data_IF_808146808358
#
_entry.id   IF_808146808358
#
_cell.length_a   1.000
_cell.length_b   1.000
_cell.length_c   1.000
_cell.angle_alpha   90.00
_cell.angle_beta   90.00
_cell.angle_gamma   90.00
#
_symmetry.space_group_name_H-M   'P 1'
#
loop_
_entity.id
_entity.type
_entity.pdbx_description
1 polymer ?
#
# COMPACT_ATOMS: atom_id res chain seq x y z
N UNK A 1 52.88 9.17 3.35
CA UNK A 1 51.99 8.63 4.26
C UNK A 1 51.13 8.06 3.56
N UNK A 2 50.95 6.91 3.03
CA UNK A 2 50.27 5.73 2.60
C UNK A 2 50.04 4.62 3.75
N UNK A 3 48.44 4.83 4.49
CA UNK A 3 48.48 3.60 5.06
C UNK A 3 47.03 4.03 6.03
N UNK A 4 46.28 4.45 5.52
CA UNK A 4 44.65 4.75 6.13
C UNK A 4 43.76 3.88 5.31
N UNK A 5 43.86 3.02 3.72
CA UNK A 5 42.90 3.08 3.01
C UNK A 5 41.84 2.16 3.50
N UNK A 6 41.96 1.11 4.29
CA UNK A 6 40.58 -0.11 5.11
C UNK A 6 39.99 0.98 5.78
N UNK A 7 40.30 1.62 6.45
CA UNK A 7 39.25 2.55 7.56
C UNK A 7 38.18 3.17 6.72
N UNK A 8 38.87 4.03 5.45
CA UNK A 8 37.91 4.82 4.98
C UNK A 8 36.79 4.25 4.21
N UNK A 9 37.51 2.67 3.43
CA UNK A 9 37.06 1.98 2.15
C UNK A 9 35.45 1.37 3.85
N UNK A 10 35.87 0.97 4.43
CA UNK A 10 34.54 0.65 5.55
C UNK A 10 33.70 1.13 6.05
N UNK A 11 34.09 2.24 6.14
CA UNK A 11 33.47 3.76 6.98
C UNK A 11 32.19 4.78 5.82
N UNK A 12 32.71 4.20 4.38
CA UNK A 12 31.37 4.34 3.31
C UNK A 12 30.20 3.67 3.30
N UNK A 13 30.88 2.57 3.65
CA UNK A 13 29.34 1.63 3.50
C UNK A 13 28.66 1.61 4.46
N UNK A 14 29.49 1.61 5.61
CA UNK A 14 28.26 1.32 6.97
C UNK A 14 27.69 3.12 7.11
N UNK A 15 27.99 4.43 6.57
CA UNK A 15 27.54 5.32 6.61
C UNK A 15 26.06 4.90 5.07
N UNK A 16 26.29 4.45 4.31
CA UNK A 16 25.22 4.00 2.90
C UNK A 16 24.43 3.73 3.71
N UNK A 17 24.76 2.62 4.50
CA UNK A 17 23.78 1.49 5.42
C UNK A 17 22.72 1.97 6.02
N UNK A 18 23.64 2.83 7.22
CA UNK A 18 22.85 3.51 8.34
C UNK A 18 21.73 4.76 7.57
N UNK A 19 22.68 5.24 6.94
CA UNK A 19 21.23 6.69 5.71
C UNK A 19 20.51 6.10 5.45
N UNK A 20 20.38 5.00 4.39
CA UNK A 20 19.26 4.40 3.84
C UNK A 20 18.41 3.50 4.86
N UNK A 21 19.05 3.00 5.11
CA UNK A 21 18.45 2.44 6.94
C UNK A 21 17.33 3.28 7.68
N UNK A 22 18.03 4.36 7.95
CA UNK A 22 16.96 5.29 8.60
C UNK A 22 16.13 5.75 7.38
N UNK A 23 16.85 6.92 6.30
CA UNK A 23 15.28 7.26 5.37
C UNK A 23 14.33 6.19 4.92
N UNK A 24 14.25 4.86 4.89
CA UNK A 24 13.69 4.08 4.40
C UNK A 24 12.78 3.32 5.44
N UNK A 25 13.01 3.86 7.11
CA UNK A 25 11.97 3.54 8.14
C UNK A 25 10.71 4.01 7.98
N UNK A 26 9.72 3.16 7.86
CA UNK A 26 8.42 3.35 7.80
C UNK A 26 8.03 4.20 6.72
N UNK A 27 8.26 4.12 5.38
CA UNK A 27 8.29 4.18 3.68
C UNK A 27 6.84 3.28 3.30
N UNK A 28 6.96 3.88 2.15
CA UNK A 28 5.82 3.41 0.87
C UNK A 28 5.81 1.83 0.82
N UNK A 29 7.31 1.82 0.31
CA UNK A 29 8.53 0.61 0.02
C UNK A 29 8.07 -0.83 0.83
N UNK A 30 8.01 -0.21 2.27
CA UNK A 30 8.14 -1.45 3.55
C UNK A 30 7.01 -1.45 3.39
N UNK A 31 5.70 -0.61 3.23
CA UNK A 31 4.14 -1.05 3.22
C UNK A 31 4.07 -1.96 2.13
N UNK A 32 4.66 -2.09 0.78
CA UNK A 32 4.89 -2.72 -0.12
C UNK A 32 5.06 -3.95 0.02
N UNK A 33 6.42 -3.91 0.61
CA UNK A 33 7.45 -5.59 0.65
C UNK A 33 6.34 -5.88 1.79
N UNK A 34 5.84 -5.83 3.23
CA UNK A 34 4.77 -6.56 3.62
C UNK A 34 3.73 -6.67 2.70
N UNK A 35 2.82 -5.85 2.33
CA UNK A 35 1.56 -6.50 1.30
C UNK A 35 1.67 -7.47 0.40
N UNK A 36 3.11 -7.06 0.13
CA UNK A 36 3.69 -9.00 -1.22
C UNK A 36 3.94 -10.09 -0.07
N UNK A 37 4.23 -9.75 0.72
CA UNK A 37 4.21 -11.08 2.01
C UNK A 37 3.10 -11.79 2.52
N UNK A 38 2.14 -11.00 2.25
CA UNK A 38 0.71 -11.79 2.82
C UNK A 38 0.73 -12.78 1.37
N UNK A 39 1.14 -12.05 0.33
CA UNK A 39 0.66 -12.77 -1.02
C UNK A 39 1.63 -14.04 -1.04
N UNK A 40 3.05 -13.77 -0.91
CA UNK A 40 4.13 -14.54 -1.53
C UNK A 40 4.74 -14.54 -0.32
N UNK A 41 6.07 -15.74 -0.05
CA UNK A 41 6.68 -15.91 0.58
C UNK A 41 7.99 -15.06 1.19
N UNK A 42 8.85 -14.54 1.96
CA UNK A 42 9.12 -14.15 2.78
C UNK A 42 10.43 -14.14 1.85
N UNK A 43 11.02 -15.03 1.47
CA UNK A 43 12.56 -15.22 1.38
C UNK A 43 12.18 -14.52 -0.63
N UNK A 44 11.28 -15.60 -1.22
CA UNK A 44 11.08 -14.63 -2.30
C UNK A 44 10.98 -12.92 -2.60
N UNK A 45 9.90 -12.40 -1.57
CA UNK A 45 9.54 -10.43 -1.20
C UNK A 45 11.33 -10.34 -1.15
N UNK A 46 12.19 -10.59 -0.18
CA UNK A 46 13.34 -9.89 -0.04
C UNK A 46 14.28 -9.92 -1.15
N UNK A 47 14.15 -11.40 -1.97
CA UNK A 47 14.80 -11.23 -3.12
C UNK A 47 14.07 -10.59 -4.02
N UNK A 48 12.68 -10.37 -4.20
CA UNK A 48 12.43 -9.05 -5.16
C UNK A 48 12.87 -7.65 -4.62
N UNK A 49 12.48 -7.34 -3.43
CA UNK A 49 13.28 -6.33 -3.14
C UNK A 49 14.30 -5.88 -3.09
N UNK A 50 15.27 -7.27 -2.79
CA UNK A 50 17.02 -7.00 -3.13
C UNK A 50 17.50 -6.76 -4.96
N UNK A 51 16.63 -7.16 -5.50
CA UNK A 51 16.77 -7.25 -6.69
C UNK A 51 16.35 -5.77 -7.48
N UNK A 52 15.01 -5.48 -7.11
CA UNK A 52 14.58 -4.06 -7.48
C UNK A 52 15.64 -2.67 -6.52
N UNK A 53 15.76 -3.10 -5.79
CA UNK A 53 16.51 -1.58 -4.89
C UNK A 53 18.24 -1.51 -5.87
N UNK A 54 19.17 -3.31 -5.98
CA UNK A 54 19.81 -2.75 -6.53
C UNK A 54 20.01 -2.22 -7.74
N UNK A 55 18.78 -2.52 -9.05
CA UNK A 55 18.81 -1.89 -9.73
C UNK A 55 18.17 -0.53 -10.11
N UNK A 56 17.91 0.37 -9.08
CA UNK A 56 17.23 1.24 -8.80
C UNK A 56 18.77 2.52 -8.03
N UNK A 57 19.23 1.63 -7.22
CA UNK A 57 20.64 2.34 -6.76
C UNK A 57 21.45 1.93 -7.73
N UNK A 58 21.53 1.17 -7.98
CA UNK A 58 22.33 0.33 -9.17
C UNK A 58 22.69 2.03 -10.41
N UNK A 59 21.48 2.46 -10.67
CA UNK A 59 21.58 3.42 -11.47
C UNK A 59 22.07 4.78 -10.98
N UNK A 60 21.24 4.56 -10.36
CA UNK A 60 21.63 6.24 -8.79
C UNK A 60 23.08 6.15 -8.66
N UNK A 61 24.15 5.08 -8.27
CA UNK A 61 25.50 5.68 -8.33
C UNK A 61 25.95 5.54 -9.15
N UNK A 62 25.86 4.91 -10.45
CA UNK A 62 26.04 4.99 -11.70
C UNK A 62 26.11 6.85 -12.46
N UNK A 63 24.75 7.32 -11.68
CA UNK A 63 24.61 8.82 -11.95
C UNK A 63 25.57 9.98 -11.09
N UNK A 64 25.26 9.54 -10.25
CA UNK A 64 26.32 9.85 -9.30
C UNK A 64 27.94 10.24 -9.60
N UNK A 65 28.46 9.10 -9.78
CA UNK A 65 29.47 9.01 -10.45
C UNK A 65 30.02 10.08 -11.33
N UNK A 66 28.77 9.77 -12.83
CA UNK A 66 29.25 10.64 -13.90
C UNK A 66 28.82 11.66 -13.41
N UNK A 67 28.35 12.30 -12.50
CA UNK A 67 28.27 13.81 -11.95
C UNK A 67 29.19 14.68 -11.30
N UNK A 68 29.91 13.83 -10.56
CA UNK A 68 31.12 13.67 -10.26
C UNK A 68 32.44 14.51 -10.88
N UNK A 69 32.21 13.93 -11.90
CA UNK A 69 33.38 14.29 -12.88
C UNK A 69 33.25 16.16 -13.70
N UNK A 70 31.72 16.35 -13.85
CA UNK A 70 31.69 17.66 -14.38
C UNK A 70 31.52 18.76 -13.40
N UNK A 71 30.82 18.27 -12.31
CA UNK A 71 30.54 19.35 -11.01
C UNK A 71 31.67 19.23 -10.00
N UNK A 72 31.99 20.61 -9.28
CA UNK A 72 32.74 20.73 -8.27
C UNK A 72 32.50 19.99 -7.12
N UNK A 73 33.57 19.96 -6.02
CA UNK A 73 32.63 18.77 -4.78
C UNK A 73 32.80 19.66 -4.21
N UNK A 74 32.37 20.90 -3.86
CA UNK A 74 32.07 22.00 -3.41
C UNK A 74 30.61 22.44 -3.28
N UNK A 75 30.41 22.35 -5.17
CA UNK A 75 28.99 22.60 -5.40
C UNK A 75 28.10 21.04 -5.61
N UNK A 76 29.06 19.66 -5.45
CA UNK A 76 27.67 18.81 -5.04
C UNK A 76 27.71 18.57 -3.54
N UNK A 77 28.26 18.93 -2.57
CA UNK A 77 28.27 19.12 -1.31
C UNK A 77 27.53 20.16 -0.87
N UNK A 78 27.22 21.12 -1.41
CA UNK A 78 26.17 22.14 -1.01
C UNK A 78 24.72 21.57 -1.90
N UNK A 79 24.69 20.96 -3.04
CA UNK A 79 23.04 20.46 -3.44
C UNK A 79 22.98 18.94 -2.62
N UNK A 80 23.55 18.42 -2.59
CA UNK A 80 23.46 17.21 -1.22
C UNK A 80 23.31 17.94 0.05
N UNK A 81 23.81 18.98 0.37
CA UNK A 81 23.25 19.60 1.97
C UNK A 81 21.65 19.93 1.74
N UNK A 82 21.64 21.05 1.15
CA UNK A 82 20.06 21.39 -0.17
C UNK A 82 19.29 20.14 0.14
N UNK A 83 19.54 19.24 -0.87
CA UNK A 83 18.61 18.51 -1.00
C UNK A 83 17.96 17.41 0.48
N UNK A 84 19.07 16.97 1.42
CA UNK A 84 18.45 16.60 2.84
C UNK A 84 17.83 17.45 3.20
N UNK A 85 17.81 18.88 3.31
CA UNK A 85 16.99 19.26 4.12
C UNK A 85 15.23 19.88 3.33
N UNK A 86 15.69 19.36 1.80
CA UNK A 86 14.56 19.48 1.05
C UNK A 86 13.45 18.07 1.24
N UNK A 87 14.11 17.32 1.46
CA UNK A 87 13.60 15.85 1.41
C UNK A 87 13.63 15.29 3.10
N UNK A 88 13.91 16.31 4.03
CA UNK A 88 13.45 16.30 5.24
C UNK A 88 12.31 16.58 5.31
N UNK A 89 12.28 18.04 4.47
CA UNK A 89 10.69 18.72 4.75
C UNK A 89 9.50 17.81 4.09
N UNK A 90 10.25 17.51 3.05
CA UNK A 90 9.16 16.37 2.12
C UNK A 90 8.39 15.17 2.45
N UNK A 91 9.55 14.34 3.73
CA UNK A 91 8.76 13.79 4.39
C UNK A 91 7.98 13.77 5.40
N UNK A 92 7.87 14.72 6.15
CA UNK A 92 6.51 15.34 6.62
C UNK A 92 5.56 15.98 5.65
N UNK A 93 5.28 15.64 4.25
CA UNK A 93 4.05 15.97 3.66
C UNK A 93 3.13 14.74 3.73
N UNK A 94 1.80 15.14 4.05
CA UNK A 94 1.24 13.78 4.07
C UNK A 94 1.33 13.42 2.69
N UNK A 95 1.10 12.43 2.22
CA UNK A 95 0.21 11.41 1.25
C UNK A 95 -0.78 11.01 1.11
N UNK A 96 -1.48 11.12 -0.33
CA UNK A 96 -2.72 10.74 -0.24
C UNK A 96 -2.99 9.78 -0.52
N UNK A 97 -4.14 9.25 -0.76
CA UNK A 97 -4.49 7.87 -1.29
C UNK A 97 -4.09 7.05 -2.56
N UNK A 98 -2.92 6.66 -2.68
CA UNK A 98 -2.39 5.92 -3.74
C UNK A 98 -3.29 5.16 -3.63
N UNK A 99 -4.02 4.47 -5.05
CA UNK A 99 -4.95 3.54 -5.44
C UNK A 99 -3.59 2.30 -5.46
N UNK A 100 -3.87 1.19 -4.97
CA UNK A 100 -3.19 0.48 -5.20
C UNK A 100 -3.28 -0.21 -6.87
N UNK A 101 -1.92 0.27 -7.67
CA UNK A 101 -2.11 -0.40 -8.68
C UNK A 101 -2.39 -1.60 -9.21
N UNK A 102 -3.55 -1.71 -9.23
CA UNK A 102 -3.57 -3.06 -10.40
C UNK A 102 -2.88 -3.11 -11.38
N UNK A 103 -1.21 -3.33 -11.35
CA UNK A 103 -0.60 -3.62 -12.47
C UNK A 103 -0.95 -4.94 -12.98
N UNK A 104 -1.14 -4.65 -14.35
CA UNK A 104 -2.39 -5.66 -14.76
C UNK A 104 -0.69 -6.36 -15.71
N UNK A 105 0.03 -7.18 -15.10
CA UNK A 105 1.41 -7.65 -16.11
C UNK A 105 1.14 -8.68 -15.60
N UNK A 106 0.85 -9.34 -16.56
CA UNK A 106 0.37 -10.93 -17.24
C UNK A 106 1.61 -11.51 -16.20
N UNK A 107 1.18 -12.47 -16.04
CA UNK A 107 2.19 -13.75 -15.07
C UNK A 107 3.99 -13.85 -15.23
N UNK A 108 4.20 -12.35 -14.19
CA UNK A 108 5.48 -13.01 -13.67
C UNK A 108 5.54 -13.66 -12.13
N UNK A 109 6.45 -13.81 -12.34
CA UNK A 109 6.97 -14.99 -11.08
C UNK A 109 7.10 -13.69 -9.63
N UNK A 110 6.50 -14.45 -8.31
CA UNK A 110 6.85 -13.45 -7.20
C UNK A 110 8.05 -12.73 -7.07
N UNK A 111 9.62 -13.08 -7.67
CA UNK A 111 10.22 -12.45 -7.19
C UNK A 111 10.56 -10.90 -8.03
N UNK A 112 9.60 -11.22 -9.44
CA UNK A 112 9.95 -10.71 -10.55
C UNK A 112 8.64 -9.51 -10.34
N UNK A 113 7.99 -9.35 -10.27
CA UNK A 113 7.28 -8.84 -9.77
C UNK A 113 7.17 -8.24 -8.45
N UNK A 114 7.34 -8.42 -7.54
CA UNK A 114 7.93 -7.85 -6.34
C UNK A 114 9.11 -6.82 -6.60
N UNK A 115 10.37 -7.35 -7.95
CA UNK A 115 11.34 -6.38 -8.15
C UNK A 115 11.04 -5.19 -8.76
N UNK A 116 10.47 -5.61 -10.18
CA UNK A 116 9.31 -4.14 -11.01
C UNK A 116 8.54 -3.32 -10.04
N UNK A 117 8.01 -3.38 -9.19
CA UNK A 117 6.94 -3.04 -8.19
C UNK A 117 7.73 -2.14 -7.36
N UNK A 118 8.73 -3.12 -6.44
CA UNK A 118 9.95 -2.23 -5.78
C UNK A 118 10.49 -0.92 -6.29
N UNK A 119 11.39 -1.57 -7.38
CA UNK A 119 12.02 -0.32 -8.70
C UNK A 119 11.32 0.94 -9.04
N UNK A 120 10.26 0.95 -9.41
CA UNK A 120 9.01 1.92 -9.78
C UNK A 120 8.85 2.64 -8.93
N UNK A 121 8.25 1.65 -7.27
CA UNK A 121 7.70 2.53 -6.34
C UNK A 121 9.61 3.50 -5.80
N UNK A 122 10.12 3.16 -6.11
CA UNK A 122 11.56 4.33 -5.98
C UNK A 122 12.12 4.88 -6.97
N UNK A 123 11.87 4.87 -8.14
CA UNK A 123 12.38 6.13 -9.19
C UNK A 123 11.57 7.75 -8.42
N UNK A 124 12.73 7.97 -8.64
CA UNK A 124 12.41 9.13 -8.05
C UNK A 124 12.44 9.57 -6.71
N UNK A 125 12.80 8.84 -5.49
CA UNK A 125 12.44 9.04 -4.44
C UNK A 125 13.70 9.61 -3.97
N UNK A 126 13.23 9.86 -2.47
CA UNK A 126 14.32 10.40 -1.65
C UNK A 126 15.70 9.63 -1.40
N UNK A 127 15.32 8.62 -1.00
CA UNK A 127 16.40 7.35 -0.93
C UNK A 127 17.54 7.52 -2.55
N UNK A 128 16.77 7.25 -3.46
CA UNK A 128 17.34 7.24 -4.63
C UNK A 128 18.63 8.93 -4.92
N UNK A 129 17.78 9.95 -4.52
CA UNK A 129 18.72 10.90 -4.45
C UNK A 129 19.55 10.71 -3.47
N UNK A 130 19.10 10.41 -2.20
CA UNK A 130 20.60 10.38 -1.18
C UNK A 130 21.70 9.06 -1.64
N UNK A 131 21.60 8.21 -2.68
CA UNK A 131 22.46 7.53 -3.06
C UNK A 131 23.10 8.37 -4.20
N UNK A 132 22.24 8.91 -4.75
CA UNK A 132 22.98 9.89 -5.92
C UNK A 132 24.06 10.76 -4.84
N UNK A 133 23.41 11.26 -4.32
CA UNK A 133 24.73 11.97 -3.52
C UNK A 133 26.10 11.54 -2.67
N UNK A 134 25.51 10.21 -1.96
CA UNK A 134 26.72 9.76 -1.53
C UNK A 134 27.38 9.63 -2.71
N UNK A 135 27.17 8.93 -3.81
CA UNK A 135 27.73 8.31 -4.80
C UNK A 135 28.91 9.29 -5.52
N UNK A 136 28.41 10.53 -5.49
CA UNK A 136 29.16 12.03 -5.65
C UNK A 136 30.21 12.24 -4.83
N UNK A 137 30.09 11.86 -3.73
CA UNK A 137 31.11 12.28 -2.60
C UNK A 137 32.01 11.26 -2.32
N UNK A 138 31.71 9.77 -2.58
CA UNK A 138 32.23 8.84 -2.01
C UNK A 138 33.14 8.41 -3.10
N UNK A 139 34.10 7.83 -2.63
CA UNK A 139 35.41 7.40 -3.26
C UNK A 139 35.23 5.85 -3.66
N UNK A 140 34.44 4.98 -3.33
CA UNK A 140 34.26 3.43 -2.86
C UNK A 140 32.70 3.38 -3.77
N UNK A 141 32.17 3.70 -4.56
CA UNK A 141 30.84 3.61 -5.60
C UNK A 141 29.88 2.59 -5.22
N UNK A 142 31.42 1.10 -5.38
CA UNK A 142 30.09 -0.36 -5.29
C UNK A 142 30.25 -0.66 -3.56
N UNK A 143 30.77 -0.28 -2.58
CA UNK A 143 30.59 0.22 -1.65
C UNK A 143 29.46 0.69 -0.86
N UNK A 144 29.42 2.03 -1.43
CA UNK A 144 28.15 2.71 -1.29
C UNK A 144 26.67 1.43 -1.50
N UNK A 145 26.74 1.49 -3.07
CA UNK A 145 25.87 0.44 -3.66
C UNK A 145 25.59 -0.69 -2.85
N UNK A 146 26.64 -1.21 -2.16
CA UNK A 146 26.64 -2.31 -1.58
C UNK A 146 25.85 -2.59 0.10
N UNK A 147 26.16 -1.15 0.34
CA UNK A 147 25.92 -0.41 1.67
C UNK A 147 24.30 -0.03 1.67
N UNK A 148 23.76 0.73 0.22
CA UNK A 148 22.70 1.09 0.45
C UNK A 148 20.94 0.18 -0.17
N UNK A 149 21.80 -1.22 -0.83
CA UNK A 149 21.54 -2.12 -0.96
C UNK A 149 21.18 -3.11 0.05
N UNK A 150 22.13 -3.08 1.21
CA UNK A 150 21.83 -3.76 2.20
C UNK A 150 20.85 -3.20 3.26
N UNK A 151 21.20 -2.45 3.55
CA UNK A 151 19.88 -1.47 3.87
C UNK A 151 18.85 -1.25 3.97
N UNK A 152 18.19 -1.19 2.40
CA UNK A 152 17.11 -1.61 1.98
C UNK A 152 15.97 -2.85 2.34
N UNK A 153 16.74 -3.92 1.93
CA UNK A 153 17.10 -5.50 2.41
C UNK A 153 16.92 -5.63 4.04
N UNK A 154 17.59 -4.83 4.72
CA UNK A 154 17.51 -5.16 5.78
C UNK A 154 16.13 -4.38 6.11
N UNK A 155 15.59 -3.13 6.49
CA UNK A 155 14.94 -2.50 6.31
C UNK A 155 13.65 -2.82 6.08
N UNK A 156 13.24 -3.06 4.83
CA UNK A 156 12.35 -4.10 4.27
C UNK A 156 11.75 -5.48 4.85
N UNK A 157 13.02 -6.05 5.40
CA UNK A 157 13.15 -7.35 6.37
C UNK A 157 12.41 -7.07 7.65
N UNK A 158 13.10 -6.01 8.26
CA UNK A 158 12.35 -5.66 9.55
C UNK A 158 11.14 -5.47 9.36
N UNK A 159 10.88 -4.62 8.60
CA UNK A 159 9.02 -4.24 8.45
C UNK A 159 8.10 -5.75 7.73
N UNK A 160 8.51 -6.45 6.84
CA UNK A 160 8.00 -7.64 6.77
C UNK A 160 7.49 -8.61 7.98
N UNK A 161 8.92 -8.87 9.30
CA UNK A 161 8.57 -9.20 10.39
C UNK A 161 7.44 -8.88 11.03
N UNK A 162 7.99 -7.36 11.50
CA UNK A 162 7.20 -6.22 12.07
C UNK A 162 5.82 -6.73 11.49
N UNK A 163 5.63 -5.93 10.32
CA UNK A 163 4.00 -6.90 9.90
C UNK A 163 3.44 -7.97 9.91
N UNK A 164 4.23 -8.88 10.09
CA UNK A 164 3.69 -10.24 10.43
C UNK A 164 3.43 -10.51 11.61
N UNK A 165 4.19 -10.09 12.85
CA UNK A 165 3.77 -10.27 14.15
C UNK A 165 3.06 -9.19 15.08
N UNK A 166 3.07 -7.84 14.42
CA UNK A 166 2.37 -6.60 15.60
C UNK A 166 0.52 -6.42 14.67
N UNK A 167 0.51 -6.67 13.37
CA UNK A 167 -0.59 -6.54 12.70
C UNK A 167 -1.19 -4.35 12.54
N UNK A 168 -2.28 -4.29 12.73
CA UNK A 168 -2.43 -2.72 11.90
C UNK A 168 -1.83 -1.83 12.99
N UNK A 169 -0.77 -1.83 13.74
CA UNK A 169 -0.10 -1.26 14.63
C UNK A 169 1.06 -0.22 14.46
N UNK A 170 1.51 -0.10 13.34
CA UNK A 170 2.88 0.56 12.99
C UNK A 170 2.85 2.19 12.98
N UNK A 171 3.42 3.11 13.90
CA UNK A 171 2.97 4.31 13.90
C UNK A 171 3.28 4.75 12.94
N UNK A 172 3.52 4.87 11.54
CA UNK A 172 3.43 5.87 10.18
C UNK A 172 4.04 6.93 10.55
N UNK A 173 2.70 8.23 10.99
CA UNK A 173 2.86 8.89 11.34
C UNK A 173 4.64 9.77 12.00
N UNK A 174 4.89 8.92 13.65
CA UNK A 174 6.12 8.78 14.06
C UNK A 174 7.77 8.59 13.07
N UNK A 175 7.24 7.53 12.56
CA UNK A 175 8.42 7.34 11.23
C UNK A 175 8.58 8.03 10.39
N UNK A 176 7.73 8.60 9.79
CA UNK A 176 7.85 9.88 8.81
C UNK A 176 8.65 11.11 9.48
N UNK A 177 8.22 11.34 10.69
CA UNK A 177 8.62 12.19 11.33
C UNK A 177 10.12 12.29 12.02
N UNK A 178 10.43 11.07 12.53
CA UNK A 178 11.71 10.57 12.36
C UNK A 178 12.73 10.77 11.76
N UNK A 179 12.49 10.38 10.29
CA UNK A 179 13.40 10.29 9.08
C UNK A 179 13.66 11.17 8.78
N UNK A 180 12.13 12.25 8.79
CA UNK A 180 12.67 13.97 8.31
C UNK A 180 13.73 14.40 9.03
N UNK A 181 13.75 14.63 10.46
CA UNK A 181 14.61 15.24 11.88
C UNK A 181 15.55 14.54 11.17
N UNK A 182 15.95 13.36 10.89
CA UNK A 182 17.15 12.66 10.09
C UNK A 182 18.08 13.87 9.24
N UNK A 183 17.16 13.39 8.29
CA UNK A 183 18.02 14.13 6.69
C UNK A 183 17.74 15.63 7.51
N UNK A 184 16.82 16.66 7.69
CA UNK A 184 17.39 17.76 7.87
C UNK A 184 18.41 18.00 9.08
N UNK A 185 18.97 17.11 9.95
CA UNK A 185 20.02 17.20 10.87
C UNK A 185 21.42 16.83 9.86
N UNK A 186 21.58 16.16 8.77
CA UNK A 186 22.52 15.65 7.90
C UNK A 186 22.64 16.77 6.75
N UNK A 187 21.37 17.32 6.46
CA UNK A 187 21.63 18.61 5.40
C UNK A 187 22.14 19.27 6.33
N UNK A 188 21.61 20.61 7.34
CA UNK A 188 22.20 21.37 8.81
C UNK A 188 23.81 21.02 8.55
N UNK A 189 23.86 19.66 8.77
CA UNK A 189 25.66 19.41 9.34
C UNK A 189 26.74 19.72 7.66
N UNK A 190 25.79 19.08 6.89
CA UNK A 190 26.93 19.26 5.79
C UNK A 190 27.14 20.92 5.30
N UNK A 191 25.59 21.75 5.36
CA UNK A 191 25.75 23.00 5.21
C UNK A 191 27.11 23.73 6.16
N UNK A 192 26.99 23.41 7.51
CA UNK A 192 27.76 23.88 8.42
C UNK A 192 29.71 23.30 7.80
N UNK A 193 29.43 22.34 6.93
CA UNK A 193 30.52 22.19 6.95
C UNK A 193 31.50 22.45 5.24
N UNK A 194 30.51 23.48 5.21
CA UNK A 194 30.78 24.43 3.43
C UNK A 194 31.04 25.94 4.13
N UNK A 195 30.75 26.34 5.34
CA UNK A 195 30.87 27.41 5.37
C UNK A 195 32.81 28.18 5.39
N UNK A 196 33.61 27.77 5.55
CA UNK A 196 35.12 27.69 5.13
C UNK A 196 34.97 28.62 3.59
N UNK A 197 33.66 28.25 2.64
CA UNK A 197 34.42 28.70 1.57
C UNK A 197 33.24 29.86 1.28
N UNK A 198 31.85 30.21 1.24
CA UNK A 198 30.93 30.86 1.25
C UNK A 198 30.37 31.50 2.29
N UNK A 199 30.31 32.93 1.97
CA UNK A 199 29.84 33.83 3.43
C UNK A 199 28.11 33.51 3.27
N UNK A 200 27.83 32.41 3.81
CA UNK A 200 26.58 32.16 4.30
C UNK A 200 26.41 32.96 5.15
N UNK A 201 25.33 34.23 5.53
CA UNK A 201 25.22 35.59 6.39
C UNK A 201 25.25 34.31 7.83
N UNK A 202 26.02 35.29 8.69
CA UNK A 202 25.71 34.77 10.31
C UNK A 202 24.41 34.33 10.76
N UNK A 203 23.32 34.99 9.62
CA UNK A 203 21.54 35.21 10.35
C UNK A 203 21.01 34.06 9.68
N UNK A 204 21.83 33.25 8.56
CA UNK A 204 21.04 31.86 8.14
C UNK A 204 21.19 30.99 8.91
N UNK A 205 22.68 30.91 9.44
CA UNK A 205 22.74 29.86 10.09
C UNK A 205 22.39 29.84 11.38
N UNK A 206 21.65 31.13 11.73
CA UNK A 206 20.92 31.00 13.75
C UNK A 206 19.53 30.88 13.05
N UNK A 207 18.98 31.56 11.91
CA UNK A 207 17.71 31.69 11.95
C UNK A 207 17.07 30.18 11.12
N UNK A 208 18.20 28.89 10.52
CA UNK A 208 17.55 28.00 9.65
C UNK A 208 17.28 27.32 10.71
N UNK A 209 17.90 26.71 11.90
CA UNK A 209 17.37 25.71 12.63
C UNK A 209 16.05 26.32 13.64
N UNK A 210 15.72 27.45 13.26
CA UNK A 210 14.68 27.42 14.28
C UNK A 210 13.49 27.48 13.07
N UNK A 211 13.42 28.10 12.15
CA UNK A 211 12.71 27.49 10.80
C UNK A 211 12.25 26.37 10.83
N UNK A 212 13.50 25.48 10.63
CA UNK A 212 13.42 23.91 10.60
C UNK A 212 12.72 23.36 11.32
N UNK A 213 12.97 23.57 12.55
CA UNK A 213 11.72 23.15 13.87
C UNK A 213 10.47 24.12 13.87
N UNK A 214 10.28 24.72 13.54
CA UNK A 214 8.85 25.33 12.73
C UNK A 214 8.20 24.91 12.07
N UNK A 215 8.80 24.43 11.00
CA UNK A 215 8.26 24.10 10.18
C UNK A 215 7.98 22.22 10.34
N UNK A 216 8.63 21.73 10.95
CA UNK A 216 8.99 20.50 11.70
C UNK A 216 7.85 20.37 12.43
N UNK A 217 7.60 21.36 13.77
CA UNK A 217 5.85 21.28 13.96
C UNK A 217 4.86 21.46 13.52
N UNK A 218 4.57 22.49 12.58
CA UNK A 218 3.55 22.72 11.55
C UNK A 218 3.03 21.38 11.24
N UNK A 219 4.56 21.02 10.11
CA UNK A 219 3.95 19.88 9.54
C UNK A 219 3.99 18.30 9.60
N UNK A 220 4.53 18.71 11.19
CA UNK A 220 4.19 16.89 11.26
C UNK A 220 2.99 17.12 12.16
N UNK A 221 2.17 18.34 12.79
CA UNK A 221 1.22 18.20 13.33
C UNK A 221 0.20 17.89 12.23
N UNK A 222 0.18 19.27 10.85
CA UNK A 222 -0.59 18.39 9.83
C UNK A 222 -0.71 17.43 9.26
N UNK A 223 0.10 16.56 9.09
CA UNK A 223 0.23 14.84 9.05
C UNK A 223 -0.24 14.04 10.23
N UNK A 224 -0.38 14.62 11.64
CA UNK A 224 -1.02 14.01 13.06
C UNK A 224 -2.23 13.99 12.57
N UNK A 225 -2.83 15.24 12.27
CA UNK A 225 -4.42 15.28 11.75
C UNK A 225 -5.08 14.73 10.53
N UNK A 226 -4.08 14.77 9.76
CA UNK A 226 -4.53 14.53 8.34
C UNK A 226 -4.88 12.68 8.63
N UNK A 227 -3.76 11.69 9.28
CA UNK A 227 -3.56 10.50 9.23
C UNK A 227 -4.41 10.35 10.00
N UNK A 228 -5.24 10.84 10.84
CA UNK A 228 -6.56 10.72 12.51
C UNK A 228 -7.48 10.66 11.13
N UNK A 229 -7.88 12.00 10.47
CA UNK A 229 -9.22 12.07 9.64
C UNK A 229 -8.84 10.98 8.54
N UNK A 230 -8.03 10.53 8.12
CA UNK A 230 -7.92 9.19 7.20
C UNK A 230 -8.48 8.04 7.83
N UNK A 231 -7.95 7.65 9.00
CA UNK A 231 -8.13 6.44 9.81
C UNK A 231 -9.65 6.80 9.85
N UNK A 232 -10.78 7.57 10.20
CA UNK A 232 -11.81 8.10 10.55
C UNK A 232 -12.79 7.44 9.35
N UNK A 233 -11.82 7.79 8.08
CA UNK A 233 -12.89 7.55 6.56
C UNK A 233 -12.72 6.38 6.46
N UNK A 234 -11.55 5.47 6.81
CA UNK A 234 -11.28 3.94 6.66
C UNK A 234 -12.08 3.16 7.84
N UNK A 235 -12.67 3.90 8.73
CA UNK A 235 -13.50 3.08 9.77
C UNK A 235 -14.97 3.34 9.37
N UNK A 236 -15.41 4.18 8.80
CA UNK A 236 -17.04 4.89 8.25
C UNK A 236 -17.19 3.88 6.96
N UNK A 237 -15.89 3.80 5.40
CA UNK A 237 -16.27 3.02 5.31
C UNK A 237 -16.54 1.17 5.23
N UNK A 238 -15.54 1.01 6.63
CA UNK A 238 -15.55 -0.23 6.88
C UNK A 238 -16.63 -0.57 7.51
N UNK A 239 -17.40 0.38 8.74
CA UNK A 239 -18.84 0.20 8.96
C UNK A 239 -19.54 0.00 7.99
N UNK A 240 -20.02 0.54 6.77
CA UNK A 240 -20.69 1.01 5.33
C UNK A 240 -20.95 -0.37 5.26
N UNK A 241 -19.83 -0.88 4.80
CA UNK A 241 -19.70 -2.43 3.64
C UNK A 241 -19.87 -3.74 5.30
N UNK A 242 -19.95 -3.38 6.39
CA UNK A 242 -20.36 -4.46 7.42
C UNK A 242 -21.50 -4.31 7.68
N UNK A 243 -22.21 -3.02 7.76
CA UNK A 243 -23.84 -3.17 7.40
C UNK A 243 -24.57 -3.48 6.77
N UNK A 244 -23.83 -2.98 5.15
CA UNK A 244 -24.37 -3.64 4.23
C UNK A 244 -24.56 -5.09 3.97
N UNK A 245 -23.28 -5.68 4.21
CA UNK A 245 -23.04 -7.33 4.31
C UNK A 245 -24.21 -8.10 5.15
N UNK A 246 -24.30 -7.17 6.76
CA UNK A 246 -25.61 -7.98 7.72
C UNK A 246 -26.92 -7.25 7.17
N UNK A 247 -27.41 -6.53 6.22
CA UNK A 247 -28.51 -6.35 5.90
C UNK A 247 -28.84 -7.44 4.53
N UNK A 248 -27.79 -7.83 4.04
CA UNK A 248 -28.01 -8.60 2.88
C UNK A 248 -28.37 -10.10 3.73
N UNK A 249 -27.29 -10.02 4.79
CA UNK A 249 -27.27 -11.41 5.49
C UNK A 249 -29.16 -12.03 6.56
N UNK A 250 -28.99 -10.69 6.58
CA UNK A 250 -30.42 -10.67 7.33
C UNK A 250 -31.78 -10.78 6.65
N UNK A 251 -31.61 -10.32 5.14
CA UNK A 251 -32.75 -10.42 4.48
C UNK A 251 -32.69 -11.86 3.59
N UNK A 252 -31.62 -12.58 3.76
CA UNK A 252 -31.33 -14.39 3.36
C UNK A 252 -32.11 -15.23 4.00
N UNK A 253 -31.80 -14.54 5.71
CA UNK A 253 -32.78 -15.71 6.65
C UNK A 253 -34.58 -15.70 6.23
N UNK A 254 -35.29 -14.93 6.11
CA UNK A 254 -36.67 -14.77 5.53
C UNK A 254 -36.87 -15.77 4.32
N UNK A 255 -35.82 -16.30 3.70
CA UNK A 255 -35.85 -17.23 2.45
C UNK A 255 -35.30 -18.36 2.70
N UNK A 256 -34.62 -19.02 4.19
CA UNK A 256 -34.90 -20.06 4.65
C UNK A 256 -35.92 -21.06 5.13
N UNK A 257 -35.56 -22.22 4.15
CA UNK A 257 -36.90 -22.95 4.59
C UNK A 257 -36.13 -24.18 4.96
N UNK A 258 -36.30 -24.91 6.36
CA UNK A 258 -35.68 -25.70 6.58
C UNK A 258 -36.08 -26.86 6.24
N UNK A 259 -36.89 -27.41 5.55
CA UNK A 259 -37.57 -28.67 5.12
C UNK A 259 -37.43 -28.46 3.68
N UNK A 260 -36.25 -27.66 3.22
CA UNK A 260 -35.86 -27.50 1.64
C UNK A 260 -35.24 -28.89 1.51
N UNK A 261 -35.49 -30.23 0.78
CA UNK A 261 -34.99 -30.93 -0.51
C UNK A 261 -34.80 -30.96 -1.87
N UNK A 262 -33.86 -30.89 -2.22
CA UNK A 262 -33.34 -30.79 -3.92
C UNK A 262 -32.10 -31.64 -3.79
N UNK A 263 -31.97 -32.29 -5.16
CA UNK A 263 -30.87 -33.16 -5.61
C UNK A 263 -29.43 -32.58 -5.60
N UNK A 264 -29.61 -31.17 -5.32
CA UNK A 264 -27.89 -30.49 -5.31
C UNK A 264 -27.85 -30.28 -3.54
N UNK A 265 -28.96 -30.50 -2.78
CA UNK A 265 -28.49 -30.27 -1.56
C UNK A 265 -28.66 -31.37 -0.75
N UNK A 266 -27.87 -32.69 -0.76
CA UNK A 266 -28.53 -33.85 -0.48
C UNK A 266 -27.02 -34.38 0.43
N UNK A 267 -26.20 -33.45 0.53
CA UNK A 267 -25.10 -33.64 1.67
C UNK A 267 -25.30 -32.83 2.53
N UNK A 268 -26.13 -31.49 2.83
CA UNK A 268 -26.31 -31.44 4.46
C UNK A 268 -26.60 -29.80 4.38
N UNK A 269 -26.63 -28.65 2.99
CA UNK A 269 -26.60 -27.77 3.24
C UNK A 269 -27.10 -26.99 1.81
N UNK A 270 -28.42 -26.05 2.10
CA UNK A 270 -28.75 -25.69 1.09
C UNK A 270 -27.97 -24.26 0.67
N UNK A 271 -28.15 -23.60 -0.53
CA UNK A 271 -27.31 -22.83 -1.33
C UNK A 271 -27.37 -21.49 -0.15
N UNK A 272 -28.34 -20.93 0.15
CA UNK A 272 -28.89 -19.93 1.41
C UNK A 272 -27.74 -20.20 2.31
N UNK A 273 -28.06 -21.14 2.77
CA UNK A 273 -27.03 -21.53 4.08
C UNK A 273 -25.88 -21.59 3.65
N UNK A 274 -24.99 -21.85 2.67
CA UNK A 274 -23.65 -21.72 2.76
C UNK A 274 -23.13 -20.19 2.03
N UNK A 275 -23.88 -19.49 1.45
CA UNK A 275 -24.41 -17.80 1.09
C UNK A 275 -23.94 -17.35 2.62
N UNK A 276 -25.17 -17.65 3.34
CA UNK A 276 -24.55 -17.32 4.45
C UNK A 276 -23.68 -17.37 5.42
N UNK A 277 -22.83 -18.37 5.29
CA UNK A 277 -21.34 -18.88 6.16
C UNK A 277 -21.33 -18.36 5.45
N UNK A 278 -21.05 -17.93 3.83
CA UNK A 278 -19.76 -17.04 3.19
C UNK A 278 -20.10 -15.81 3.54
N UNK A 279 -21.35 -14.79 3.55
CA UNK A 279 -21.24 -13.75 4.40
C UNK A 279 -20.87 -13.38 6.04
N UNK A 280 -20.95 -14.22 6.66
CA UNK A 280 -20.24 -14.68 8.12
C UNK A 280 -19.08 -14.29 8.07
N UNK A 281 -18.27 -15.26 7.36
CA UNK A 281 -17.17 -15.55 7.26
C UNK A 281 -16.29 -13.92 6.61
N UNK A 282 -16.99 -13.25 5.45
CA UNK A 282 -16.81 -11.83 5.28
C UNK A 282 -17.14 -11.59 6.41
N UNK A 283 -18.23 -10.91 7.38
CA UNK A 283 -18.04 -10.32 8.45
C UNK A 283 -16.76 -10.34 9.05
N UNK A 284 -16.45 -11.46 9.05
CA UNK A 284 -15.19 -12.15 10.76
C UNK A 284 -13.97 -11.91 9.89
N UNK A 285 -13.58 -11.79 8.47
CA UNK A 285 -12.49 -11.36 8.25
C UNK A 285 -12.38 -9.98 7.60
N UNK A 286 -13.42 -9.34 7.97
CA UNK A 286 -13.48 -7.81 7.25
C UNK A 286 -13.21 -7.87 5.54
N UNK A 287 -13.56 -8.92 5.40
CA UNK A 287 -12.95 -9.17 3.73
C UNK A 287 -14.40 -8.76 2.39
N UNK A 288 -14.65 -7.55 1.94
CA UNK A 288 -15.72 -7.60 1.32
C UNK A 288 -15.82 -7.68 0.13
N UNK A 289 -14.09 -7.19 -0.07
CA UNK A 289 -13.52 -7.36 -1.61
C UNK A 289 -13.00 -8.40 -1.91
N UNK A 290 -13.78 -9.23 -2.59
CA UNK A 290 -13.72 -10.62 -3.00
C UNK A 290 -12.57 -11.42 -3.86
N UNK A 291 -11.44 -12.00 -3.85
CA UNK A 291 -10.39 -13.08 -4.63
C UNK A 291 -10.70 -13.99 -5.44
N UNK A 292 -11.98 -14.53 -4.63
CA UNK A 292 -12.66 -15.60 -5.41
C UNK A 292 -13.73 -15.69 -5.06
N UNK A 293 -14.38 -15.73 -6.91
CA UNK A 293 -16.43 -16.06 -6.17
C UNK A 293 -17.04 -17.45 -5.57
N UNK A 294 -18.01 -16.89 -5.50
CA UNK A 294 -18.45 -18.12 -4.33
C UNK A 294 -18.68 -19.45 -5.04
N UNK A 295 -18.47 -20.69 -5.20
CA UNK A 295 -18.44 -22.03 -5.62
C UNK A 295 -19.13 -23.07 -4.84
N UNK A 296 -20.30 -22.77 -4.42
CA UNK A 296 -21.24 -23.54 -3.55
C UNK A 296 -22.34 -23.87 -4.20
N UNK A 297 -22.89 -24.93 -4.25
CA UNK A 297 -24.22 -25.64 -4.89
C UNK A 297 -25.16 -24.60 -5.34
N UNK A 298 -25.99 -24.65 -6.68
CA UNK A 298 -26.97 -23.83 -6.90
C UNK A 298 -28.49 -24.27 -6.82
N UNK A 299 -29.18 -24.61 -6.35
CA UNK A 299 -30.60 -24.98 -6.08
C UNK A 299 -31.27 -24.11 -6.82
N UNK A 300 -31.96 -24.70 -7.33
CA UNK A 300 -33.42 -24.14 -8.57
C UNK A 300 -34.82 -23.73 -7.20
N UNK A 301 -34.91 -22.73 -7.08
CA UNK A 301 -36.30 -22.79 -5.94
C UNK A 301 -37.45 -22.57 -6.82
N UNK A 302 -38.84 -23.15 -6.24
CA UNK A 302 -40.19 -22.88 -6.53
C UNK A 302 -41.08 -22.40 -5.95
N UNK A 303 -42.20 -21.37 -6.65
CA UNK A 303 -43.50 -21.75 -5.71
C UNK A 303 -43.31 -20.10 -4.87
N UNK A 304 -43.62 -20.36 -3.12
CA UNK A 304 -43.24 -19.47 -2.31
C UNK A 304 -42.14 -19.16 -2.18
N UNK A 305 -40.73 -20.04 -2.11
CA UNK A 305 -39.59 -19.51 -2.03
C UNK A 305 -38.71 -18.69 -2.65
N UNK A 306 -39.42 -18.82 -4.02
CA UNK A 306 -38.87 -18.20 -5.43
C UNK A 306 -39.17 -16.37 -4.64
N UNK A 307 -40.26 -15.84 -4.07
CA UNK A 307 -40.84 -14.89 -4.06
C UNK A 307 -40.20 -14.44 -2.85
N UNK A 308 -39.47 -14.90 -1.37
CA UNK A 308 -39.29 -14.85 -0.58
C UNK A 308 -37.44 -14.25 -0.94
N UNK A 309 -37.06 -14.97 -2.01
CA UNK A 309 -35.38 -14.93 -3.11
C UNK A 309 -35.29 -13.30 -3.68
N UNK A 310 -36.57 -12.88 -4.03
CA UNK A 310 -36.64 -11.95 -5.26
C UNK A 310 -36.79 -11.00 -4.26
N UNK A 311 -36.99 -10.68 -2.75
CA UNK A 311 -37.31 -9.95 -2.09
C UNK A 311 -35.80 -9.95 -1.08
N UNK A 312 -35.03 -10.92 -1.14
CA UNK A 312 -33.80 -10.55 -1.10
C UNK A 312 -33.11 -10.40 -1.77
N UNK A 313 -32.96 -10.34 -3.46
CA UNK A 313 -32.58 -9.77 -4.32
C UNK A 313 -32.86 -8.69 -4.25
N UNK A 314 -33.65 -7.93 -4.24
CA UNK A 314 -34.14 -6.52 -4.22
C UNK A 314 -33.27 -5.94 -3.05
N UNK A 315 -33.22 -6.35 -2.19
CA UNK A 315 -32.37 -5.98 -0.63
C UNK A 315 -31.24 -5.73 -1.47
N UNK A 316 -30.68 -6.56 -2.00
CA UNK A 316 -29.19 -6.99 -2.32
C UNK A 316 -28.56 -5.54 -3.51
N UNK A 317 -29.37 -5.60 -4.22
CA UNK A 317 -29.68 -4.41 -5.45
C UNK A 317 -29.83 -2.87 -4.32
N UNK A 318 -30.55 -2.59 -3.87
CA UNK A 318 -30.79 -1.46 -2.83
C UNK A 318 -29.35 -1.33 -2.28
N UNK A 319 -28.53 -2.41 -1.46
CA UNK A 319 -27.18 -2.14 -0.95
C UNK A 319 -26.36 -2.09 -2.30
N UNK A 320 -26.38 -2.81 -3.15
CA UNK A 320 -25.04 -2.65 -4.52
C UNK A 320 -24.91 -0.83 -4.56
N UNK A 321 -26.99 -0.45 -5.25
CA UNK A 321 -26.77 0.96 -5.83
C UNK A 321 -26.40 2.12 -4.39
N UNK A 322 -26.68 1.99 -3.14
CA UNK A 322 -26.08 2.54 -2.24
C UNK A 322 -24.56 2.33 -1.82
N UNK A 323 -23.63 1.73 -2.30
CA UNK A 323 -22.33 1.39 -1.46
C UNK A 323 -21.29 2.04 -2.17
N UNK A 324 -21.09 2.78 -1.60
CA UNK A 324 -19.41 4.26 -1.38
C UNK A 324 -18.36 3.72 -2.66
N UNK A 325 -18.15 1.84 -1.93
CA UNK A 325 -16.76 1.73 -3.06
C UNK A 325 -17.57 0.16 -3.79
N UNK A 326 -18.79 0.62 -4.31
CA UNK A 326 -19.14 -0.67 -4.85
C UNK A 326 -18.30 -0.93 -6.40
N UNK A 327 -17.60 -2.87 -6.47
CA UNK A 327 -16.83 -3.24 -7.92
C UNK A 327 -17.57 -4.33 -8.11
N UNK A 328 -16.90 -4.97 -8.98
CA UNK A 328 -17.56 -5.54 -9.79
C UNK A 328 -17.62 -7.26 -8.79
N UNK A 329 -16.34 -7.29 -8.05
CA UNK A 329 -15.92 -8.49 -7.36
C UNK A 329 -16.01 -8.14 -5.95
N UNK A 330 -17.04 -7.00 -5.62
CA UNK A 330 -17.56 -7.08 -4.18
C UNK A 330 -18.66 -8.12 -3.86
N UNK A 331 -18.74 -8.11 -2.37
CA UNK A 331 -19.65 -9.21 -1.70
C UNK A 331 -21.36 -9.31 -2.16
N UNK A 332 -21.72 -8.19 -2.20
CA UNK A 332 -23.30 -7.69 -2.69
C UNK A 332 -23.43 -7.98 -4.04
N UNK A 333 -22.39 -8.01 -4.82
CA UNK A 333 -22.56 -8.07 -6.33
C UNK A 333 -22.31 -9.79 -6.50
N UNK A 334 -21.92 -10.40 -5.68
CA UNK A 334 -20.92 -12.05 -5.82
C UNK A 334 -22.39 -12.51 -5.10
N UNK A 335 -23.17 -12.11 -4.16
CA UNK A 335 -24.36 -12.37 -3.28
C UNK A 335 -25.69 -11.97 -4.75
N UNK A 336 -25.64 -10.99 -5.58
CA UNK A 336 -26.23 -10.87 -6.69
C UNK A 336 -26.74 -11.90 -7.72
N UNK A 337 -25.18 -11.94 -7.87
CA UNK A 337 -25.25 -12.97 -8.88
C UNK A 337 -26.00 -14.49 -8.59
N UNK A 338 -25.27 -15.12 -7.07
CA UNK A 338 -25.86 -16.11 -6.03
C UNK A 338 -27.58 -16.06 -6.47
N UNK A 339 -27.50 -15.09 -6.37
CA UNK A 339 -29.62 -15.12 -6.14
C UNK A 339 -29.91 -14.83 -8.10
N UNK A 340 -29.55 -14.44 -8.34
CA UNK A 340 -29.80 -14.38 -9.76
C UNK A 340 -30.16 -15.78 -10.52
N UNK A 341 -28.93 -16.13 -10.28
CA UNK A 341 -28.95 -17.81 -10.47
C UNK A 341 -29.97 -18.54 -10.10
N UNK A 342 -30.24 -18.59 -8.79
CA UNK A 342 -31.28 -19.12 -8.12
C UNK A 342 -33.19 -18.71 -8.32
N UNK A 343 -32.85 -17.37 -9.14
CA UNK A 343 -34.30 -17.49 -8.72
C UNK A 343 -34.44 -17.34 -11.02
N UNK A 344 -33.24 -16.89 -11.69
CA UNK A 344 -33.45 -16.72 -13.15
C UNK A 344 -32.90 -17.95 -13.76
N UNK A 345 -31.83 -18.43 -13.18
CA UNK A 345 -31.00 -19.27 -13.91
C UNK A 345 -30.28 -19.10 -14.70
N UNK A 346 -29.95 -17.18 -14.77
CA UNK A 346 -29.21 -16.45 -15.40
C UNK A 346 -28.74 -15.59 -14.93
N UNK A 347 -27.24 -15.09 -14.65
CA UNK A 347 -26.81 -13.87 -14.58
C UNK A 347 -27.10 -12.81 -15.20
N UNK A 348 -26.97 -11.46 -14.46
CA UNK A 348 -27.43 -9.95 -15.17
C UNK A 348 -26.12 -9.58 -14.68
N UNK A 349 -25.51 -8.28 -15.49
CA UNK A 349 -24.69 -7.17 -15.52
C UNK A 349 -25.29 -6.36 -14.84
N UNK A 350 -24.28 -5.38 -13.32
CA UNK A 350 -25.07 -4.91 -13.13
C UNK A 350 -23.70 -3.83 -12.76
N UNK A 351 -24.01 -2.75 -12.91
CA UNK A 351 -22.65 -1.46 -13.03
C UNK A 351 -22.89 -0.87 -12.32
N UNK A 352 -24.11 -0.60 -11.30
CA UNK A 352 -24.49 0.57 -9.92
C UNK A 352 -25.70 1.11 -10.81
N UNK A 353 -25.86 0.77 -11.43
CA UNK A 353 -27.41 1.39 -12.35
C UNK A 353 -28.63 0.46 -12.29
N UNK A 354 -29.64 0.70 -11.28
CA UNK A 354 -30.46 -0.04 -11.01
C UNK A 354 -31.79 0.36 -12.21
N UNK A 355 -31.77 1.38 -12.73
CA UNK A 355 -32.74 1.27 -13.84
C UNK A 355 -32.50 0.40 -14.91
N UNK A 356 -31.03 0.33 -15.68
CA UNK A 356 -30.48 -0.24 -16.84
C UNK A 356 -30.55 -1.94 -16.49
N UNK A 357 -30.65 -2.24 -14.63
CA UNK A 357 -30.53 -3.62 -14.52
C UNK A 357 -32.38 -4.17 -14.39
N UNK A 358 -33.28 -3.18 -14.08
CA UNK A 358 -34.20 -3.59 -13.85
C UNK A 358 -34.90 -3.84 -15.65
N UNK A 359 -34.32 -2.74 -16.23
CA UNK A 359 -34.72 -3.34 -17.66
C UNK A 359 -34.16 -4.86 -18.40
N UNK A 360 -33.02 -5.31 -17.93
CA UNK A 360 -32.86 -6.36 -18.10
C UNK A 360 -33.44 -7.65 -17.74
N UNK A 361 -34.12 -7.17 -16.36
CA UNK A 361 -34.37 -8.39 -15.39
C UNK A 361 -35.93 -8.23 -16.02
N UNK A 362 -36.53 -7.48 -16.70
CA UNK A 362 -38.17 -7.28 -16.86
C UNK A 362 -38.15 -7.82 -18.60
N UNK A 363 -36.96 -8.44 -19.26
CA UNK A 363 -37.50 -8.94 -20.02
C UNK A 363 -37.73 -10.73 -19.83
N UNK A 364 -37.40 -11.07 -18.78
CA UNK A 364 -37.89 -12.61 -17.79
C UNK A 364 -38.73 -12.54 -17.16
N UNK A 365 -38.93 -11.71 -16.16
CA UNK A 365 -39.92 -11.42 -15.26
C UNK A 365 -40.63 -9.92 -15.28
N UNK A 366 -41.19 -9.74 -16.07
CA UNK A 366 -42.31 -7.88 -16.30
C UNK A 366 -42.75 -7.90 -14.27
N UNK A 367 -42.92 -8.66 -13.43
CA UNK A 367 -43.97 -8.23 -12.32
C UNK A 367 -42.65 -7.43 -11.14
N UNK A 368 -41.07 -8.17 -11.74
CA UNK A 368 -40.17 -7.93 -10.66
C UNK A 368 -40.00 -6.38 -10.47
#
# INVERSE_FOLDING_TARGET
>A
MKDKGGAYMGWEFIQALALISMAEMGDKTQLLAMAFATKYSVKKVLLGVFLGSLLNHGIAVVLGVYLSDFIPLDTLSLIAATAFIVFGLWSLKPEGEEEAQDTGVKKFGPVLTVAFAFFLGEIGDKTQLAVITLSTQGSYPLLILGGTVLGMVITSGVGVLVGMKLGKKIPEVGLKIGSGIVFMIFGYTGLLGQVDGIPLSQGIMILLPGALLFSILIMGRKLVIQSRIQTSSYRTTAEELRLNTQRIRHSLEAAKDENHSCEYCENGSTTIEELQEYLEKAEKEEAYLLKKEFNGPLCSLGGEEKEKLKDSLRETISVCEQCSKHRENCIGNQTRRVLESMVYGEEFKFDGNREKYCQAVKELDPDF
#
